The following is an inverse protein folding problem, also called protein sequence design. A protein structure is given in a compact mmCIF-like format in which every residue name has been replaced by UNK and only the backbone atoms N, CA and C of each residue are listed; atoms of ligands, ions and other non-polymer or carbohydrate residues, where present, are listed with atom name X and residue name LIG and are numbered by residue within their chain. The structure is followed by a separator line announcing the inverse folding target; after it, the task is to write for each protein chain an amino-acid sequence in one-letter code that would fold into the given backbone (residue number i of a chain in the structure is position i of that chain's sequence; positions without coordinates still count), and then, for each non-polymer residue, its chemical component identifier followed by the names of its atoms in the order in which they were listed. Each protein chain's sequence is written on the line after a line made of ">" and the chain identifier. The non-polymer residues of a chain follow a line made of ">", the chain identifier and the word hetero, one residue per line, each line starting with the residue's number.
data_IF_284514860907
#
_entry.id   IF_284514860907
#
_cell.length_a   1.000
_cell.length_b   1.000
_cell.length_c   1.000
_cell.angle_alpha   90.00
_cell.angle_beta   90.00
_cell.angle_gamma   90.00
#
_symmetry.space_group_name_H-M   'P 1'
#
loop_
_entity.id
_entity.type
_entity.pdbx_description
1 polymer ?
#
# COMPACT_ATOMS: atom_id res chain seq x y z
N UNK A 1 21.44 -9.15 -5.71
CA UNK A 1 20.18 -9.52 -5.34
C UNK A 1 18.89 -8.38 -5.65
N UNK A 2 17.84 -8.90 -6.70
CA UNK A 2 16.55 -8.40 -6.84
C UNK A 2 16.17 -8.34 -5.69
N UNK A 3 15.24 -6.55 -6.19
CA UNK A 3 14.65 -6.00 -4.95
C UNK A 3 13.33 -5.74 -5.74
N UNK A 4 12.15 -6.21 -4.34
CA UNK A 4 10.89 -6.35 -4.95
C UNK A 4 10.43 -4.99 -4.66
N UNK A 5 9.32 -4.75 -5.59
CA UNK A 5 8.62 -3.50 -5.60
C UNK A 5 7.07 -3.80 -6.09
N UNK A 6 6.65 -2.47 -4.95
CA UNK A 6 5.15 -2.69 -5.22
C UNK A 6 4.88 -1.34 -5.41
N UNK A 7 3.76 -1.46 -6.50
CA UNK A 7 2.80 -0.67 -7.39
C UNK A 7 1.22 -0.91 -6.99
N UNK A 8 1.21 -0.20 -6.91
CA UNK A 8 -0.60 0.25 -7.06
C UNK A 8 -1.18 1.66 -7.64
N UNK A 9 -2.38 1.36 -8.20
CA UNK A 9 -2.65 2.45 -8.66
C UNK A 9 -4.17 2.75 -7.73
N UNK A 10 -4.42 4.65 -6.99
CA UNK A 10 -5.45 4.54 -6.00
C UNK A 10 -6.83 5.38 -6.72
N UNK A 11 -8.21 4.74 -6.62
CA UNK A 11 -8.95 6.11 -7.15
C UNK A 11 -9.29 6.96 -6.23
N UNK A 12 -8.97 8.20 -6.50
CA UNK A 12 -8.78 9.22 -5.19
C UNK A 12 -10.62 9.83 -5.07
N UNK A 13 -11.73 9.34 -5.87
CA UNK A 13 -13.06 9.41 -5.84
C UNK A 13 -13.53 8.50 -5.12
N UNK A 14 -13.44 7.04 -5.33
CA UNK A 14 -13.36 6.35 -4.40
C UNK A 14 -13.03 6.19 -2.88
N UNK A 15 -11.86 6.56 -2.51
CA UNK A 15 -11.60 7.21 -1.39
C UNK A 15 -11.85 8.11 -0.77
N UNK A 16 -12.60 9.39 -1.60
CA UNK A 16 -14.22 10.55 -0.97
C UNK A 16 -14.89 9.99 -0.55
N UNK A 17 -15.47 8.96 -1.07
CA UNK A 17 -16.51 8.10 -0.83
C UNK A 17 -16.58 7.31 0.89
N UNK A 18 -15.36 6.50 0.59
CA UNK A 18 -14.99 5.29 1.55
C UNK A 18 -14.08 5.43 2.83
N UNK A 19 -13.03 6.63 2.59
CA UNK A 19 -12.07 6.39 3.69
C UNK A 19 -12.85 7.44 4.78
N UNK A 20 -12.70 6.95 5.70
CA UNK A 20 -13.44 7.46 6.91
C UNK A 20 -12.44 8.49 7.63
N UNK A 21 -11.35 9.36 7.04
CA UNK A 21 -10.82 10.06 7.52
C UNK A 21 -10.89 11.28 7.15
N UNK A 22 -9.87 12.47 7.69
CA UNK A 22 -10.65 14.23 7.68
C UNK A 22 -10.12 14.33 6.13
N UNK A 23 -8.99 13.56 5.98
CA UNK A 23 -8.86 13.74 4.15
C UNK A 23 -7.92 12.63 3.48
N UNK A 24 -8.37 12.25 2.69
CA UNK A 24 -8.15 11.21 1.48
C UNK A 24 -6.56 11.15 1.16
N UNK A 25 -5.86 12.24 1.64
CA UNK A 25 -4.54 12.20 1.40
C UNK A 25 -4.20 11.25 2.73
N UNK A 26 -4.59 10.76 3.92
CA UNK A 26 -4.18 10.56 4.81
C UNK A 26 -4.61 8.57 4.70
N UNK A 27 -4.68 8.43 3.31
CA UNK A 27 -5.25 7.01 3.06
C UNK A 27 -3.31 6.61 2.36
N UNK A 28 -2.68 7.59 1.95
CA UNK A 28 -1.29 7.38 1.44
C UNK A 28 -0.56 6.82 2.70
N UNK A 29 -0.60 8.17 3.73
CA UNK A 29 -0.15 7.84 4.32
C UNK A 29 -0.15 6.60 5.55
N UNK A 30 -1.46 5.92 5.81
CA UNK A 30 -2.18 4.51 6.31
C UNK A 30 -1.23 3.57 5.75
N UNK A 31 -1.54 3.09 4.55
CA UNK A 31 -0.68 2.46 3.49
C UNK A 31 0.68 2.97 3.55
N UNK A 32 1.83 4.03 4.06
CA UNK A 32 2.84 4.01 4.05
C UNK A 32 3.13 3.26 5.34
N UNK A 33 2.50 3.76 6.22
CA UNK A 33 2.81 3.10 7.57
C UNK A 33 2.59 1.64 7.62
N UNK A 34 1.86 0.68 6.86
CA UNK A 34 2.03 -0.24 7.31
C UNK A 34 3.11 -1.54 6.29
N UNK A 35 3.58 -0.60 5.15
CA UNK A 35 4.60 -1.34 3.84
C UNK A 35 5.78 -0.60 4.59
N UNK A 36 5.90 0.19 4.91
CA UNK A 36 7.01 0.28 5.90
C UNK A 36 7.80 -0.10 6.92
N UNK A 37 6.48 -0.79 7.56
CA UNK A 37 7.23 -1.72 9.01
C UNK A 37 7.01 -3.45 8.45
N UNK A 38 6.50 -3.46 7.46
CA UNK A 38 7.00 -4.99 6.34
C UNK A 38 8.13 -4.83 5.45
N UNK A 39 8.83 -3.60 5.58
CA UNK A 39 10.30 -3.57 5.35
C UNK A 39 10.08 -3.04 3.93
N UNK A 40 8.86 -2.25 2.95
CA UNK A 40 9.07 -1.78 2.43
C UNK A 40 9.10 -0.36 2.26
N UNK A 41 10.43 0.35 1.50
CA UNK A 41 10.52 2.07 1.61
C UNK A 41 10.00 2.74 0.44
N UNK A 42 9.01 3.87 0.96
CA UNK A 42 8.33 4.67 -0.17
C UNK A 42 9.23 5.25 -0.80
N UNK A 43 9.27 5.55 -2.58
CA UNK A 43 9.87 6.04 -3.34
C UNK A 43 9.26 7.36 -3.47
N UNK A 44 8.06 7.15 -4.17
CA UNK A 44 6.92 8.21 -4.38
C UNK A 44 5.20 7.68 -4.41
N UNK A 45 4.70 8.44 -4.16
CA UNK A 45 3.14 8.17 -4.22
C UNK A 45 2.98 6.89 -3.72
N UNK A 46 2.16 6.10 -5.11
CA UNK A 46 2.32 4.43 -4.75
C UNK A 46 3.22 3.42 -4.99
N UNK A 47 4.45 3.46 -5.18
CA UNK A 47 5.73 3.01 -5.76
C UNK A 47 6.16 2.41 -4.44
N UNK A 48 6.83 1.80 -4.05
CA UNK A 48 7.83 1.10 -2.86
C UNK A 48 8.61 -0.29 -2.90
N UNK A 49 9.84 0.28 -2.39
CA UNK A 49 10.64 -0.83 -2.67
C UNK A 49 11.20 -1.61 -1.82
N UNK A 50 11.42 -2.69 -1.71
CA UNK A 50 11.62 -4.02 -0.64
C UNK A 50 13.24 -3.63 -0.21
N UNK A 51 13.45 -3.66 0.46
CA UNK A 51 14.64 -3.52 1.44
C UNK A 51 15.44 -4.83 1.76
N UNK A 52 16.52 -4.88 1.78
CA UNK A 52 17.45 -5.87 1.45
C UNK A 52 17.03 -7.13 2.58
N UNK A 53 16.88 -8.43 1.90
CA UNK A 53 16.20 -10.02 2.29
C UNK A 53 14.45 -9.80 2.42
N UNK A 54 14.05 -8.40 2.24
CA UNK A 54 12.95 -8.57 1.64
C UNK A 54 12.23 -9.85 0.32
N UNK A 55 11.18 -10.60 0.24
CA UNK A 55 10.53 -11.61 -0.35
C UNK A 55 8.67 -11.11 -0.88
N UNK A 56 8.54 -11.79 -1.78
CA UNK A 56 7.24 -11.69 -2.51
C UNK A 56 6.06 -12.11 -1.15
N UNK A 57 6.88 -13.01 -0.37
CA UNK A 57 5.77 -13.61 0.65
C UNK A 57 5.23 -12.12 1.74
N UNK A 58 6.63 -11.25 1.56
CA UNK A 58 6.13 -9.94 2.84
C UNK A 58 5.39 -9.36 2.36
N UNK A 59 5.51 -8.81 0.86
CA UNK A 59 4.62 -8.36 -0.05
C UNK A 59 2.99 -9.02 0.20
N UNK A 60 3.17 -9.80 -0.01
CA UNK A 60 1.46 -10.70 0.21
C UNK A 60 1.00 -10.05 1.48
N UNK A 61 1.61 -10.54 2.55
CA UNK A 61 1.06 -10.40 4.07
C UNK A 61 1.33 -8.99 4.13
N UNK A 62 1.63 -7.97 3.61
CA UNK A 62 1.86 -6.27 3.98
C UNK A 62 0.49 -5.93 3.17
N UNK A 63 0.13 -6.74 1.75
CA UNK A 63 -1.20 -6.30 1.08
C UNK A 63 -2.49 -6.81 2.17
N UNK A 64 -2.22 -8.40 2.46
CA UNK A 64 -3.30 -8.28 3.06
C UNK A 64 -3.71 -8.04 4.61
N UNK A 65 -2.81 -7.74 5.23
CA UNK A 65 -2.83 -6.77 6.78
C UNK A 65 -3.27 -5.57 5.80
N UNK A 66 -2.72 -4.67 4.89
CA UNK A 66 -3.85 -3.32 4.38
C UNK A 66 -5.20 -3.45 4.14
N UNK A 67 -5.47 -4.61 3.39
CA UNK A 67 -7.28 -5.37 3.11
C UNK A 67 -7.65 -5.42 4.57
N UNK A 68 -7.34 -6.07 5.63
CA UNK A 68 -7.85 -6.99 6.69
C UNK A 68 -7.54 -5.16 7.51
N UNK A 69 -6.98 -4.22 7.41
CA UNK A 69 -6.85 -2.64 8.25
C UNK A 69 -7.58 -1.80 8.15
N UNK A 70 -7.82 -2.16 6.52
CA UNK A 70 -8.65 -0.77 5.76
C UNK A 70 -9.28 -1.27 4.73
N UNK A 71 -10.90 -1.26 5.36
CA UNK A 71 -12.17 -1.62 4.45
C UNK A 71 -11.89 -1.16 3.19
N UNK A 72 -11.88 -0.16 2.85
CA UNK A 72 -11.55 1.17 1.96
C UNK A 72 -10.39 0.96 0.89
N UNK A 73 -9.16 -0.35 1.26
CA UNK A 73 -8.29 -0.54 0.57
C UNK A 73 -8.49 -1.25 -0.71
N UNK A 74 -9.06 -2.21 -0.22
CA UNK A 74 -9.25 -3.28 -1.75
C UNK A 74 -10.25 -2.59 -2.62
N UNK A 75 -11.51 -2.10 -2.16
CA UNK A 75 -12.25 -1.33 -3.26
C UNK A 75 -12.03 -0.29 -4.13
N UNK A 76 -10.91 0.29 -3.25
CA UNK A 76 -10.67 1.72 -4.03
C UNK A 76 -9.25 1.82 -4.56
N UNK A 77 -8.69 0.71 -4.75
CA UNK A 77 -7.08 -0.06 -5.16
C UNK A 77 -7.04 -0.86 -6.17
N UNK A 78 -6.53 -0.70 -7.56
CA UNK A 78 -5.79 -1.07 -8.68
C UNK A 78 -5.30 -1.63 -9.21
N UNK A 79 -4.64 -2.03 -10.05
CA UNK A 79 -3.19 -2.83 -10.78
C UNK A 79 -2.11 -2.54 -9.71
N UNK A 80 -2.36 -3.22 -8.88
CA UNK A 80 -1.43 -3.56 -7.80
C UNK A 80 -0.72 -5.11 -8.44
N UNK A 81 0.64 -4.55 -8.34
CA UNK A 81 1.75 -5.64 -8.92
C UNK A 81 3.50 -5.64 -7.49
N UNK A 82 3.60 -6.98 -8.26
CA UNK A 82 4.96 -7.48 -6.96
C UNK A 82 6.09 -7.41 -8.29
#
# INVERSE_FOLDING_TARGET
>A
MSRYLITFDMDTNCLKENYHGNSYNNAYYDIRNVLEQHGFDNLQGSVYLGREGISEAHGTIAIQELTAKFDWFYPCTSNIKF
#
